data_IF_362274562281
#
_entry.id   IF_362274562281
#
_cell.length_a   1.000
_cell.length_b   1.000
_cell.length_c   1.000
_cell.angle_alpha   90.00
_cell.angle_beta   90.00
_cell.angle_gamma   90.00
#
_symmetry.space_group_name_H-M   'P 1'
#
loop_
_entity.id
_entity.type
_entity.pdbx_description
1 polymer ?
#
# COMPACT_ATOMS: atom_id res chain seq x y z
N UNK A 1 -14.58 6.79 12.60
CA UNK A 1 -13.16 8.07 12.39
C UNK A 1 -12.76 7.24 11.43
N UNK A 2 -12.31 8.22 10.66
CA UNK A 2 -11.33 7.56 8.62
C UNK A 2 -9.94 7.71 9.96
N UNK A 3 -8.87 6.36 9.96
CA UNK A 3 -7.70 6.85 10.23
C UNK A 3 -6.81 7.29 8.54
N UNK A 4 -6.66 8.25 8.75
CA UNK A 4 -5.89 8.52 7.49
C UNK A 4 -3.96 8.84 7.75
N UNK A 5 -3.11 8.01 7.23
CA UNK A 5 -2.10 8.22 7.41
C UNK A 5 -0.81 8.67 6.48
N UNK A 6 0.37 9.55 6.35
CA UNK A 6 1.01 9.58 5.35
C UNK A 6 1.70 8.55 4.69
N UNK A 7 1.72 8.29 3.61
CA UNK A 7 3.00 7.07 3.25
C UNK A 7 4.05 7.47 3.23
N UNK A 8 4.95 6.80 4.19
CA UNK A 8 6.50 7.02 4.58
C UNK A 8 7.25 6.78 3.16
N UNK A 9 8.31 7.67 2.47
CA UNK A 9 9.26 7.77 1.50
C UNK A 9 8.22 8.26 0.23
N UNK A 10 6.13 8.63 0.75
CA UNK A 10 5.88 9.04 -0.67
C UNK A 10 4.90 10.59 0.22
N UNK A 11 5.59 11.56 0.35
CA UNK A 11 4.76 12.24 1.32
C UNK A 11 3.72 13.01 0.63
N UNK A 12 3.71 13.32 -0.63
CA UNK A 12 2.53 13.65 -1.29
C UNK A 12 1.09 12.25 -1.71
N UNK A 13 1.04 11.66 -0.87
CA UNK A 13 0.11 10.49 -0.68
C UNK A 13 -0.47 10.03 0.91
N UNK A 14 -1.72 9.47 0.80
CA UNK A 14 -2.45 9.34 2.23
C UNK A 14 -3.28 8.10 1.98
N UNK A 15 -3.31 7.42 2.93
CA UNK A 15 -3.62 5.76 2.73
C UNK A 15 -4.36 5.78 4.23
N UNK A 16 -5.64 5.39 3.68
CA UNK A 16 -6.26 5.04 5.01
C UNK A 16 -6.21 3.32 5.45
N UNK A 17 -6.95 3.33 6.41
CA UNK A 17 -6.72 1.39 6.98
C UNK A 17 -7.34 0.96 6.25
N UNK A 18 -8.49 1.55 4.94
CA UNK A 18 -9.52 0.71 4.13
C UNK A 18 -8.34 -0.07 3.07
N UNK A 19 -7.13 0.35 2.53
CA UNK A 19 -6.91 0.36 1.29
C UNK A 19 -6.59 1.20 0.66
N UNK A 20 -7.49 2.10 0.82
CA UNK A 20 -7.48 3.59 -0.34
C UNK A 20 -6.55 4.75 0.05
N UNK A 21 -5.93 4.93 -0.89
CA UNK A 21 -4.76 5.82 -1.78
C UNK A 21 -5.43 7.17 -1.99
N UNK A 22 -4.65 7.96 -1.37
CA UNK A 22 -5.11 9.58 -1.68
C UNK A 22 -3.79 9.82 -2.18
N UNK A 23 -4.13 10.73 -2.90
CA UNK A 23 -3.11 11.95 -3.72
C UNK A 23 -3.56 12.97 -4.03
N UNK A 24 -2.69 14.07 -3.07
CA UNK A 24 -2.55 15.45 -2.90
C UNK A 24 -2.29 15.95 -4.11
N UNK A 25 -0.87 15.69 -4.64
CA UNK A 25 -1.15 16.24 -5.97
C UNK A 25 -2.06 16.19 -6.75
N UNK A 26 -2.74 15.57 -7.06
CA UNK A 26 -4.65 15.29 -8.03
C UNK A 26 -5.63 15.91 -7.12
N UNK A 27 -5.72 15.44 -5.68
CA UNK A 27 -6.31 15.81 -4.72
C UNK A 27 -7.76 14.55 -5.41
N UNK A 28 -7.38 13.33 -5.41
CA UNK A 28 -8.19 12.55 -5.90
C UNK A 28 -7.96 11.30 -5.14
N UNK A 29 -8.74 10.65 -5.23
CA UNK A 29 -8.64 8.82 -4.85
C UNK A 29 -7.69 8.52 -6.08
N UNK A 30 -6.56 7.25 -5.53
CA UNK A 30 -6.47 6.76 -6.37
C UNK A 30 -6.68 5.37 -6.62
N UNK A 31 -7.14 4.97 -7.53
CA UNK A 31 -7.60 3.38 -8.11
C UNK A 31 -6.76 2.17 -7.79
N UNK A 32 -7.04 1.55 -6.70
CA UNK A 32 -6.28 -0.01 -6.65
C UNK A 32 -6.23 -0.30 -7.88
N UNK A 33 -5.47 -1.15 -8.50
CA UNK A 33 -5.30 -2.36 -9.68
C UNK A 33 -5.18 -3.83 -9.05
N UNK A 34 -5.94 -4.36 -9.86
CA UNK A 34 -5.86 -6.26 -9.10
C UNK A 34 -4.75 -6.75 -10.36
N UNK A 35 -3.37 -6.74 -9.32
CA UNK A 35 -1.70 -7.30 -10.01
C UNK A 35 -1.75 -8.91 -9.91
N UNK A 36 -2.11 -9.36 -9.03
CA UNK A 36 -2.61 -11.37 -8.75
C UNK A 36 -3.70 -11.72 -9.05
N UNK A 37 -3.42 -13.25 -9.40
CA UNK A 37 -4.69 -13.79 -9.58
C UNK A 37 -5.34 -14.36 -8.03
N UNK A 38 -4.61 -13.81 -7.08
CA UNK A 38 -5.11 -14.32 -5.60
C UNK A 38 -5.94 -12.66 -5.45
N UNK A 39 -5.97 -11.69 -5.81
CA UNK A 39 -6.70 -10.38 -5.83
C UNK A 39 -5.70 -9.23 -4.99
N UNK A 40 -4.68 -9.67 -5.31
CA UNK A 40 -3.77 -8.37 -4.63
C UNK A 40 -3.40 -7.20 -5.47
N UNK A 41 -4.25 -6.10 -4.43
CA UNK A 41 -4.18 -4.47 -4.89
C UNK A 41 -2.89 -3.53 -5.11
N UNK A 42 -2.71 -3.54 -5.54
CA UNK A 42 -1.33 -2.51 -5.89
C UNK A 42 -1.72 -0.98 -6.20
N UNK A 43 -1.10 -0.32 -5.89
CA UNK A 43 -1.28 1.53 -6.58
C UNK A 43 0.21 1.88 -7.18
N UNK A 44 0.33 2.84 -8.20
CA UNK A 44 1.20 3.55 -8.44
C UNK A 44 1.55 4.63 -7.94
N UNK A 45 2.26 4.98 -7.52
CA UNK A 45 2.43 5.78 -6.40
C UNK A 45 3.88 6.52 -7.32
N UNK A 46 3.53 8.22 -7.24
CA UNK A 46 5.06 8.90 -8.66
C UNK A 46 5.64 9.81 -7.23
N UNK A 47 7.14 9.29 -7.47
CA UNK A 47 7.95 9.90 -6.47
C UNK A 47 8.98 10.59 -7.49
N UNK A 48 9.29 11.47 -7.28
CA UNK A 48 10.62 12.35 -8.08
C UNK A 48 10.56 11.70 -9.62
N UNK A 49 9.23 11.82 -10.41
CA UNK A 49 9.36 11.40 -12.16
C UNK A 49 9.19 9.66 -12.35
N UNK A 50 9.47 9.15 -11.31
CA UNK A 50 9.11 7.66 -11.43
C UNK A 50 7.83 7.02 -10.49
N UNK A 51 7.07 5.79 -11.35
CA UNK A 51 6.42 5.28 -10.79
C UNK A 51 6.89 4.05 -10.22
N UNK A 52 6.19 3.66 -8.54
CA UNK A 52 6.71 2.76 -7.66
C UNK A 52 5.26 2.32 -7.83
N UNK A 53 5.53 0.72 -8.56
CA UNK A 53 3.76 -0.09 -7.70
C UNK A 53 4.08 -0.82 -6.28
N UNK A 54 3.51 -0.09 -6.20
CA UNK A 54 3.13 -1.10 -4.18
C UNK A 54 2.27 -1.33 -3.91
N UNK A 55 1.78 -2.47 -3.30
CA UNK A 55 1.08 -3.45 -2.87
C UNK A 55 -0.20 -2.38 -1.85
N UNK A 56 -1.35 -2.41 -2.06
CA UNK A 56 -1.77 -1.65 -1.22
C UNK A 56 -1.77 -2.43 0.69
N UNK A 57 -1.88 -3.87 0.35
CA UNK A 57 -2.08 -4.12 2.21
C UNK A 57 -0.37 -3.61 2.69
N UNK A 58 0.67 -3.95 1.82
CA UNK A 58 1.89 -3.73 2.65
C UNK A 58 2.04 -2.36 2.63
N UNK A 59 1.47 -1.13 1.83
CA UNK A 59 1.49 0.20 2.47
C UNK A 59 0.89 0.37 3.98
N UNK A 60 -0.59 -0.41 3.92
CA UNK A 60 -1.00 -0.11 4.85
C UNK A 60 -0.47 -0.64 6.52
N UNK A 61 0.14 -1.94 5.88
CA UNK A 61 0.84 -2.85 7.11
C UNK A 61 2.04 -1.98 7.75
N UNK A 62 2.68 -1.15 6.40
CA UNK A 62 3.94 -0.46 6.69
C UNK A 62 4.06 1.29 7.70
N UNK A 63 2.40 1.76 7.15
CA UNK A 63 1.92 2.37 7.75
C UNK A 63 1.70 3.02 8.96
N UNK A 64 0.52 1.83 9.34
CA UNK A 64 -0.23 1.81 10.67
C UNK A 64 0.56 0.61 11.45
N UNK A 65 1.47 -0.11 11.29
CA UNK A 65 1.90 -1.20 11.81
C UNK A 65 3.49 -0.74 12.00
N UNK A 66 3.75 -0.64 10.79
CA UNK A 66 5.37 -0.40 11.25
C UNK A 66 6.48 -0.63 9.84
N UNK A 67 7.47 -0.52 9.83
CA UNK A 67 8.18 -0.88 8.37
C UNK A 67 8.41 -1.87 8.37
N UNK A 68 8.31 -2.83 7.66
CA UNK A 68 8.35 -3.96 7.68
C UNK A 68 10.12 -4.20 7.06
N UNK A 69 10.95 -5.00 8.08
CA UNK A 69 12.12 -4.93 8.25
C UNK A 69 12.94 -5.34 7.08
N UNK A 70 14.27 -5.17 6.57
CA UNK A 70 14.95 -5.11 5.11
C UNK A 70 15.21 -6.36 5.15
N UNK A 71 14.72 -7.34 3.54
CA UNK A 71 14.91 -8.66 3.53
C UNK A 71 13.47 -9.79 4.31
N UNK A 72 12.50 -9.04 4.80
CA UNK A 72 11.74 -10.12 5.10
C UNK A 72 10.27 -9.90 4.01
N UNK A 73 9.99 -10.40 2.93
CA UNK A 73 8.85 -10.98 2.52
C UNK A 73 8.43 -11.25 4.00
N UNK A 74 7.20 -10.94 3.96
CA UNK A 74 6.16 -11.47 4.45
C UNK A 74 6.06 -12.82 4.75
N UNK A 75 6.71 -13.29 5.60
CA UNK A 75 6.54 -14.45 6.27
C UNK A 75 5.07 -15.17 5.87
N UNK A 76 5.16 -15.70 5.33
CA UNK A 76 3.58 -16.47 4.54
C UNK A 76 3.80 -17.90 6.53
N UNK A 77 3.27 -17.14 7.61
CA UNK A 77 3.40 -17.66 8.89
C UNK A 77 1.53 -18.34 8.77
N UNK A 78 1.33 -18.75 7.53
CA UNK A 78 0.11 -19.88 8.04
C UNK A 78 0.47 -20.81 6.59
N UNK A 79 0.89 -21.70 7.03
CA UNK A 79 0.87 -22.94 6.41
C UNK A 79 -0.30 -23.22 5.64
N UNK A 80 -1.01 -22.60 5.12
CA UNK A 80 -2.27 -23.67 4.64
C UNK A 80 -2.77 -22.04 3.16
N UNK A 81 -2.53 -22.58 2.09
CA UNK A 81 -2.53 -22.03 0.68
C UNK A 81 -3.41 -22.52 0.29
N UNK A 82 -4.94 -23.57 1.06
CA UNK A 82 -6.22 -23.83 0.84
C UNK A 82 -7.32 -23.87 1.63
N UNK A 83 -7.80 -22.56 2.10
CA UNK A 83 -9.13 -22.55 2.51
C UNK A 83 -9.57 -21.18 2.52
#
# INVERSE_FOLDING_TARGET
MTFLSSIPGFPGYTIVRDGRVWSHKTSKMLKPSKVSKYGHLCVGLCNKGKIHRRLVHRLVLETFIGPCPEGMECRHLDGDQTN
#
